data_IF_799102097340
#
_entry.id   IF_799102097340
#
_cell.length_a   1.000
_cell.length_b   1.000
_cell.length_c   1.000
_cell.angle_alpha   90.00
_cell.angle_beta   90.00
_cell.angle_gamma   90.00
#
_symmetry.space_group_name_H-M   'P 1'
#
loop_
_entity.id
_entity.type
_entity.pdbx_description
1 polymer ?
#
# COMPACT_ATOMS: atom_id res chain seq x y z
N UNK A 1 -61.87 25.21 -9.99
CA UNK A 1 -61.05 23.55 -9.85
C UNK A 1 -59.94 23.66 -10.90
N UNK A 2 -59.76 24.79 -11.74
CA UNK A 2 -58.97 24.82 -13.40
C UNK A 2 -57.38 25.30 -12.88
N UNK A 3 -57.53 26.46 -11.53
CA UNK A 3 -56.01 26.68 -11.59
C UNK A 3 -54.82 25.99 -10.63
N UNK A 4 -55.57 24.67 -9.55
CA UNK A 4 -54.99 23.99 -8.67
C UNK A 4 -53.77 23.03 -10.07
N UNK A 5 -54.45 22.64 -10.81
CA UNK A 5 -53.83 22.15 -11.90
C UNK A 5 -52.76 22.26 -12.98
N UNK A 6 -52.89 23.55 -12.91
CA UNK A 6 -51.60 24.04 -13.48
C UNK A 6 -50.07 24.61 -12.90
N UNK A 7 -50.54 24.72 -11.27
CA UNK A 7 -49.32 24.57 -10.13
C UNK A 7 -48.43 23.26 -9.98
N UNK A 8 -49.33 22.36 -10.13
CA UNK A 8 -48.64 20.95 -10.06
C UNK A 8 -47.85 20.15 -11.24
N UNK A 9 -48.46 20.83 -12.65
CA UNK A 9 -47.73 20.57 -13.87
C UNK A 9 -46.42 21.23 -13.64
N UNK A 10 -46.53 22.86 -13.37
CA UNK A 10 -45.27 23.32 -13.22
C UNK A 10 -43.84 22.69 -12.75
N UNK A 11 -44.50 22.58 -11.34
CA UNK A 11 -43.87 21.91 -10.20
C UNK A 11 -43.37 20.77 -10.68
N UNK A 12 -43.75 19.77 -11.11
CA UNK A 12 -43.32 18.72 -11.49
C UNK A 12 -42.37 18.87 -13.17
N UNK A 13 -42.62 20.19 -14.02
CA UNK A 13 -41.71 20.53 -15.00
C UNK A 13 -40.45 20.89 -14.36
N UNK A 14 -40.33 21.49 -13.12
CA UNK A 14 -39.30 22.24 -12.70
C UNK A 14 -38.45 21.12 -11.60
N UNK A 15 -39.55 20.23 -11.25
CA UNK A 15 -38.60 19.16 -10.94
C UNK A 15 -37.85 17.84 -12.01
N UNK A 16 -38.81 17.80 -12.98
CA UNK A 16 -37.39 17.40 -14.24
C UNK A 16 -36.65 18.01 -14.67
N UNK A 17 -36.61 19.12 -14.86
CA UNK A 17 -35.26 19.94 -15.21
C UNK A 17 -34.38 19.90 -14.28
N UNK A 18 -34.25 19.37 -12.75
CA UNK A 18 -33.16 19.04 -12.61
C UNK A 18 -32.02 17.87 -12.06
N UNK A 19 -32.88 16.82 -12.79
CA UNK A 19 -33.01 15.64 -13.43
C UNK A 19 -31.70 15.19 -14.80
N UNK A 20 -32.19 16.09 -15.20
CA UNK A 20 -31.35 16.08 -16.82
C UNK A 20 -29.81 17.08 -16.98
N UNK A 21 -28.93 16.83 -16.18
CA UNK A 21 -27.56 16.90 -16.88
C UNK A 21 -26.10 16.76 -15.61
N UNK A 22 -26.65 15.43 -15.05
CA UNK A 22 -24.85 14.77 -14.67
C UNK A 22 -24.16 14.30 -15.67
N UNK A 23 -23.65 15.54 -16.51
CA UNK A 23 -22.60 14.87 -17.44
C UNK A 23 -21.54 14.95 -16.27
N UNK A 24 -20.74 13.99 -16.21
CA UNK A 24 -19.44 14.30 -14.83
C UNK A 24 -19.06 14.49 -15.68
N UNK A 25 -18.37 15.68 -16.59
CA UNK A 25 -17.66 16.68 -17.27
C UNK A 25 -16.17 16.59 -16.24
N UNK A 26 -14.87 15.96 -16.95
CA UNK A 26 -13.81 15.64 -16.22
C UNK A 26 -13.76 16.55 -15.12
N UNK A 27 -13.48 16.57 -14.05
CA UNK A 27 -13.17 17.45 -13.11
C UNK A 27 -12.39 17.22 -12.76
N UNK A 28 -11.07 16.41 -13.67
CA UNK A 28 -9.50 16.20 -12.96
C UNK A 28 -8.72 17.60 -13.25
N UNK A 29 -7.74 18.15 -12.40
CA UNK A 29 -7.30 19.55 -12.83
C UNK A 29 -6.25 18.93 -13.70
N UNK A 30 -5.33 17.67 -13.67
CA UNK A 30 -4.21 17.45 -14.20
C UNK A 30 -4.76 16.22 -14.84
N UNK A 31 -4.07 16.29 -16.18
CA UNK A 31 -3.60 14.95 -16.73
C UNK A 31 -2.20 14.60 -16.82
N UNK A 32 -2.21 13.22 -17.41
CA UNK A 32 -0.94 13.18 -18.37
C UNK A 32 -1.64 11.81 -19.39
N UNK A 33 -0.79 11.77 -20.53
CA UNK A 33 -1.50 10.98 -21.98
C UNK A 33 -0.48 9.74 -21.45
N UNK A 34 -0.87 8.49 -21.93
CA UNK A 34 -0.61 7.31 -21.88
C UNK A 34 -0.27 6.95 -23.10
N UNK A 35 1.36 6.36 -22.97
CA UNK A 35 1.41 5.95 -24.58
C UNK A 35 0.54 4.77 -25.27
N UNK A 36 0.92 4.42 -26.80
CA UNK A 36 -0.05 3.51 -27.03
C UNK A 36 -0.02 2.51 -26.98
N UNK A 37 -0.69 1.33 -26.12
CA UNK A 37 -0.02 0.26 -26.03
C UNK A 37 0.00 -0.74 -27.35
N UNK A 38 1.23 -1.05 -27.29
CA UNK A 38 1.47 -2.26 -28.09
C UNK A 38 0.81 -3.54 -28.65
N UNK A 39 0.49 -4.15 -27.43
CA UNK A 39 -0.96 -5.21 -27.26
C UNK A 39 -2.00 -5.45 -27.07
N UNK A 40 -2.97 -5.19 -26.99
CA UNK A 40 -3.90 -5.66 -26.15
C UNK A 40 -3.59 -6.24 -24.91
N UNK A 41 -4.29 -5.70 -23.43
CA UNK A 41 -3.61 -6.88 -21.98
C UNK A 41 -3.65 -6.13 -21.22
N UNK A 42 -3.28 -6.17 -19.37
CA UNK A 42 -3.16 -6.06 -18.71
C UNK A 42 -1.76 -5.49 -18.76
N UNK A 43 -1.27 -4.08 -18.20
CA UNK A 43 -0.63 -2.96 -17.53
C UNK A 43 -0.42 -2.49 -16.24
N UNK A 44 0.56 -2.30 -16.07
CA UNK A 44 1.15 -1.70 -14.85
C UNK A 44 1.10 0.25 -15.70
N UNK A 45 0.76 0.42 -15.32
CA UNK A 45 0.35 2.37 -15.07
C UNK A 45 1.37 3.02 -14.17
N UNK A 46 2.76 3.31 -14.54
CA UNK A 46 3.42 3.65 -13.05
C UNK A 46 2.82 5.03 -12.60
N UNK A 47 2.95 5.61 -11.52
CA UNK A 47 2.30 6.67 -10.97
C UNK A 47 3.72 7.40 -10.12
N UNK A 48 4.15 7.95 -11.13
CA UNK A 48 6.05 8.63 -10.85
C UNK A 48 5.41 10.04 -9.89
N UNK A 49 6.08 10.53 -9.13
CA UNK A 49 6.53 11.40 -8.48
C UNK A 49 5.64 12.61 -8.66
N UNK A 50 5.73 13.10 -10.19
CA UNK A 50 4.88 14.24 -10.57
C UNK A 50 3.79 14.33 -10.55
N UNK A 51 2.91 12.55 -10.86
CA UNK A 51 1.92 12.67 -10.97
C UNK A 51 0.99 12.82 -9.05
N UNK A 52 1.66 12.13 -8.47
CA UNK A 52 1.21 11.43 -7.13
C UNK A 52 2.02 13.47 -6.09
N UNK A 53 2.33 13.93 -6.61
CA UNK A 53 2.53 14.99 -6.24
C UNK A 53 1.46 16.09 -6.31
N UNK A 54 0.49 15.87 -7.46
CA UNK A 54 -1.29 16.01 -7.39
C UNK A 54 -2.18 15.39 -7.59
N UNK A 55 -2.06 14.32 -7.09
CA UNK A 55 -3.19 13.54 -6.90
C UNK A 55 -3.89 13.66 -5.30
N UNK A 56 -4.74 13.27 -4.88
CA UNK A 56 -5.49 12.80 -3.47
C UNK A 56 -4.23 12.25 -2.76
N UNK A 57 -4.06 12.42 -1.22
CA UNK A 57 -3.20 11.74 -0.79
C UNK A 57 -3.52 9.86 -0.62
N UNK A 58 -4.65 9.44 -0.92
CA UNK A 58 -5.57 7.86 -0.98
C UNK A 58 -5.38 7.69 -2.61
N UNK A 59 -5.21 8.92 -3.30
CA UNK A 59 -5.35 8.48 -4.80
C UNK A 59 -6.91 8.32 -5.34
N UNK A 60 -7.53 8.60 -4.57
CA UNK A 60 -9.43 8.58 -4.62
C UNK A 60 -9.72 9.12 -5.62
N UNK A 61 -9.11 10.45 -6.37
CA UNK A 61 -9.40 11.38 -7.56
C UNK A 61 -8.71 10.44 -8.88
N UNK A 62 -7.74 9.38 -9.02
CA UNK A 62 -6.98 9.03 -9.98
C UNK A 62 -8.23 8.57 -11.40
N UNK A 63 -8.00 8.79 -12.45
CA UNK A 63 -9.14 8.43 -13.28
C UNK A 63 -8.12 7.96 -14.67
N UNK A 64 -8.45 6.81 -15.07
CA UNK A 64 -8.11 6.07 -16.04
C UNK A 64 -9.39 6.66 -17.75
N UNK A 65 -9.14 7.14 -18.51
CA UNK A 65 -10.11 7.34 -19.61
C UNK A 65 -9.83 7.35 -21.14
N UNK A 66 -10.19 6.50 -21.63
CA UNK A 66 -9.88 5.71 -23.08
C UNK A 66 -11.00 6.69 -23.98
N UNK A 67 -10.46 6.08 -25.31
CA UNK A 67 -10.85 6.65 -26.70
C UNK A 67 -12.16 7.23 -26.42
N UNK A 68 -12.63 8.46 -26.68
CA UNK A 68 -14.15 9.08 -26.73
C UNK A 68 -14.76 9.14 -24.82
N UNK A 69 -13.80 9.41 -24.18
CA UNK A 69 -14.45 9.63 -22.55
C UNK A 69 -14.42 8.10 -22.04
N UNK A 70 -14.37 7.41 -22.55
CA UNK A 70 -14.72 6.09 -21.69
C UNK A 70 -14.02 5.94 -20.58
N UNK A 71 -14.83 5.33 -19.33
CA UNK A 71 -14.01 5.00 -18.15
C UNK A 71 -13.06 3.57 -18.27
N UNK A 72 -12.12 3.16 -17.62
CA UNK A 72 -11.07 2.15 -17.81
C UNK A 72 -10.80 2.15 -16.42
N UNK A 73 -11.59 0.70 -16.32
CA UNK A 73 -11.27 0.31 -14.53
C UNK A 73 -10.18 -0.22 -14.43
N UNK A 74 -9.26 -0.16 -13.37
CA UNK A 74 -8.14 -0.48 -12.79
C UNK A 74 -8.61 -1.08 -11.41
N UNK A 75 -7.28 -1.52 -10.74
CA UNK A 75 -6.25 -2.11 -9.69
C UNK A 75 -5.31 -0.99 -9.12
N UNK A 76 -5.40 -0.71 -7.90
CA UNK A 76 -4.13 -0.76 -7.25
C UNK A 76 -2.64 -1.97 -7.42
N UNK A 77 -2.07 -1.36 -8.17
CA UNK A 77 -0.56 -2.24 -7.82
C UNK A 77 -0.50 -1.81 -6.65
N UNK A 78 -0.55 -3.26 -5.87
CA UNK A 78 0.22 -3.53 -4.69
C UNK A 78 1.92 -3.64 -4.70
N UNK A 79 2.46 -2.35 -4.17
CA UNK A 79 3.81 -2.46 -4.29
C UNK A 79 4.29 -2.55 -2.97
N UNK A 80 3.76 -3.22 -1.81
CA UNK A 80 3.91 -3.60 -0.10
C UNK A 80 4.50 -5.12 -0.10
N UNK A 81 5.31 -5.69 -0.22
CA UNK A 81 5.92 -6.48 0.30
C UNK A 81 6.89 -5.91 1.39
N UNK A 82 6.28 -5.55 2.35
CA UNK A 82 6.63 -5.01 4.26
C UNK A 82 7.64 -6.06 4.06
N UNK A 83 8.72 -5.29 4.93
CA UNK A 83 10.07 -5.83 4.93
C UNK A 83 9.92 -6.90 6.12
N UNK A 84 9.36 -7.80 6.47
CA UNK A 84 9.14 -9.36 6.98
C UNK A 84 9.04 -10.16 5.85
N UNK A 85 10.46 -10.46 5.49
CA UNK A 85 9.88 -12.22 4.56
C UNK A 85 9.27 -13.27 5.51
N UNK A 86 7.93 -13.33 4.89
CA UNK A 86 7.06 -13.96 5.66
C UNK A 86 7.54 -15.45 4.49
N UNK A 87 8.62 -16.35 5.62
CA UNK A 87 8.32 -17.83 4.58
C UNK A 87 7.33 -18.56 4.80
N UNK A 88 7.34 -18.63 3.56
CA UNK A 88 6.32 -19.82 3.07
C UNK A 88 6.67 -21.43 2.79
N UNK A 89 6.28 -22.25 4.30
CA UNK A 89 6.35 -23.45 3.82
C UNK A 89 5.63 -24.09 2.88
N UNK A 90 6.55 -24.36 2.13
CA UNK A 90 6.55 -25.84 0.68
C UNK A 90 6.36 -26.54 1.28
N UNK A 91 5.17 -27.83 1.92
CA UNK A 91 5.07 -29.17 1.91
C UNK A 91 5.93 -30.18 0.79
N UNK A 92 6.84 -30.65 0.90
CA UNK A 92 7.29 -31.83 -0.18
C UNK A 92 5.83 -32.93 0.04
N UNK A 93 5.74 -33.59 -1.07
CA UNK A 93 4.77 -34.47 -1.65
C UNK A 93 5.05 -36.13 -1.08
N UNK A 94 3.89 -36.32 0.14
CA UNK A 94 4.79 -37.49 0.62
C UNK A 94 4.07 -38.64 -0.59
N UNK A 95 5.89 -39.95 -0.77
CA UNK A 95 5.21 -40.76 -1.60
C UNK A 95 5.41 -42.05 -0.60
N UNK A 96 5.85 -42.27 0.21
CA UNK A 96 5.49 -43.75 1.12
C UNK A 96 5.79 -42.83 2.85
N UNK A 97 5.16 -44.37 3.88
CA UNK A 97 5.23 -44.02 4.58
C UNK A 97 5.16 -45.88 5.14
N UNK A 98 6.09 -46.16 6.33
CA UNK A 98 6.18 -47.68 6.74
C UNK A 98 6.42 -47.22 8.71
N UNK A 99 5.28 -47.50 9.47
CA UNK A 99 5.27 -47.83 10.68
C UNK A 99 5.53 -49.00 11.36
N UNK A 100 6.66 -49.35 11.95
CA UNK A 100 6.85 -50.34 12.90
C UNK A 100 7.47 -49.77 14.36
N UNK A 101 6.90 -50.79 15.06
CA UNK A 101 7.88 -50.85 16.71
C UNK A 101 9.32 -49.82 16.84
N UNK A 102 10.16 -50.78 15.90
CA UNK A 102 11.43 -50.01 16.09
C UNK A 102 11.78 -48.99 15.09
N UNK A 103 11.30 -48.85 13.62
CA UNK A 103 11.33 -48.00 12.50
C UNK A 103 10.35 -46.99 12.42
N UNK A 104 9.83 -45.71 11.96
CA UNK A 104 8.81 -45.23 11.26
C UNK A 104 9.96 -44.75 10.11
N UNK A 105 9.57 -45.42 9.08
CA UNK A 105 10.27 -44.48 7.81
C UNK A 105 9.52 -43.71 6.91
N UNK A 106 9.40 -42.55 6.88
CA UNK A 106 8.84 -41.38 5.77
C UNK A 106 9.73 -40.75 5.02
N UNK A 107 8.85 -40.80 3.65
CA UNK A 107 9.48 -40.45 2.32
C UNK A 107 8.83 -39.33 1.52
N UNK A 108 9.16 -38.44 1.14
CA UNK A 108 8.94 -36.95 0.80
C UNK A 108 9.77 -36.69 -0.82
N UNK A 109 8.84 -36.82 -1.87
CA UNK A 109 9.74 -36.43 -2.69
C UNK A 109 10.15 -34.58 -2.91
N UNK A 110 11.26 -33.97 -3.49
CA UNK A 110 11.73 -32.86 -3.20
C UNK A 110 10.61 -32.02 -3.88
N UNK A 111 9.77 -30.76 -3.99
CA UNK A 111 8.66 -30.13 -4.68
C UNK A 111 9.15 -29.79 -5.86
N UNK A 112 10.16 -29.81 -6.07
CA UNK A 112 10.91 -28.77 -7.64
C UNK A 112 11.57 -30.12 -8.10
N UNK A 113 11.93 -31.21 -8.08
CA UNK A 113 12.73 -32.09 -9.01
C UNK A 113 14.30 -30.79 -9.43
N UNK A 114 15.37 -31.28 -8.25
CA UNK A 114 16.86 -30.91 -8.88
C UNK A 114 17.15 -29.83 -7.85
N UNK A 115 15.97 -29.36 -7.29
CA UNK A 115 16.40 -28.46 -6.37
C UNK A 115 17.21 -28.70 -5.35
N UNK A 116 18.44 -27.98 -5.06
CA UNK A 116 19.31 -28.07 -3.79
C UNK A 116 18.55 -27.65 -2.35
N UNK A 117 18.63 -28.16 -1.40
CA UNK A 117 17.93 -27.95 -0.40
C UNK A 117 19.50 -27.92 0.76
N UNK A 118 19.56 -26.93 1.72
CA UNK A 118 20.26 -27.40 2.78
C UNK A 118 19.55 -27.83 4.15
N UNK A 119 18.08 -28.12 4.05
CA UNK A 119 17.46 -27.93 5.25
C UNK A 119 15.87 -28.79 5.05
N UNK A 120 15.35 -29.31 5.98
CA UNK A 120 14.33 -29.69 5.86
C UNK A 120 13.34 -29.18 6.93
N UNK A 121 12.36 -28.94 6.94
CA UNK A 121 11.14 -28.80 8.36
C UNK A 121 10.17 -30.10 8.28
N UNK A 122 10.58 -30.58 9.98
CA UNK A 122 9.39 -31.85 9.92
C UNK A 122 8.50 -31.11 10.56
N UNK A 123 7.12 -31.17 10.16
CA UNK A 123 5.75 -31.00 11.37
C UNK A 123 5.77 -32.45 12.15
N UNK A 124 5.42 -32.25 13.36
CA UNK A 124 5.48 -33.58 14.17
C UNK A 124 4.04 -33.66 14.89
N UNK A 125 3.66 -34.21 15.34
CA UNK A 125 2.32 -34.00 16.19
C UNK A 125 3.00 -33.53 17.47
N UNK A 126 2.11 -32.84 18.10
CA UNK A 126 2.56 -32.55 19.62
C UNK A 126 3.61 -33.83 20.39
N UNK A 127 4.97 -34.12 20.65
CA UNK A 127 5.10 -34.71 21.66
C UNK A 127 6.83 -34.42 22.43
N UNK A 128 6.73 -35.33 24.12
CA UNK A 128 7.57 -34.79 24.50
C UNK A 128 8.49 -36.60 24.84
N UNK A 129 8.91 -36.70 23.36
CA UNK A 129 9.66 -37.74 23.32
C UNK A 129 10.91 -37.56 22.54
N UNK A 130 12.18 -38.05 23.11
CA UNK A 130 13.87 -37.58 22.60
C UNK A 130 13.75 -39.10 21.61
N UNK A 131 14.07 -38.95 20.29
CA UNK A 131 14.35 -39.98 19.44
C UNK A 131 15.53 -40.01 18.20
N UNK A 132 16.24 -40.59 17.69
CA UNK A 132 16.86 -40.65 16.46
C UNK A 132 16.95 -41.04 15.34
N UNK A 133 17.13 -39.61 14.24
CA UNK A 133 16.79 -39.95 13.25
C UNK A 133 17.72 -39.93 12.09
N UNK A 134 17.90 -40.75 10.99
CA UNK A 134 18.59 -40.71 9.68
C UNK A 134 17.80 -40.12 8.76
N UNK A 135 18.71 -39.34 7.96
CA UNK A 135 18.01 -39.05 6.79
C UNK A 135 19.15 -39.03 5.74
N UNK A 136 18.48 -39.26 4.44
CA UNK A 136 18.84 -40.66 3.28
C UNK A 136 18.12 -39.78 1.77
N UNK A 137 19.21 -39.55 0.98
CA UNK A 137 18.50 -39.44 -0.21
C UNK A 137 18.63 -40.35 -1.34
N UNK A 138 18.13 -40.24 -2.13
CA UNK A 138 18.06 -41.17 -3.68
C UNK A 138 17.31 -40.07 -4.79
N UNK A 139 17.56 -40.79 -6.33
CA UNK A 139 17.12 -40.40 -7.14
C UNK A 139 15.67 -41.49 -7.73
N UNK A 140 15.83 -42.74 -7.43
CA UNK A 140 14.99 -43.63 -8.19
C UNK A 140 14.54 -44.49 -6.96
N UNK A 141 14.25 -43.36 -6.17
CA UNK A 141 13.51 -44.74 -4.64
C UNK A 141 13.92 -45.96 -4.34
N UNK A 142 15.38 -46.51 -5.44
CA UNK A 142 15.94 -47.74 -5.13
C UNK A 142 17.10 -47.99 -4.22
N UNK A 143 18.02 -46.90 -4.45
CA UNK A 143 19.22 -46.73 -3.89
C UNK A 143 19.38 -45.01 -3.36
N UNK A 144 19.91 -45.64 -2.43
CA UNK A 144 19.71 -44.49 -0.66
C UNK A 144 20.94 -44.37 -0.41
N UNK A 145 21.96 -43.08 -0.09
CA UNK A 145 22.47 -42.45 0.59
C UNK A 145 22.47 -41.77 1.77
N UNK A 146 23.19 -41.80 2.67
CA UNK A 146 23.10 -41.24 3.90
C UNK A 146 23.50 -39.77 3.70
N UNK A 147 22.61 -38.74 3.73
CA UNK A 147 22.62 -37.36 4.03
C UNK A 147 23.17 -36.65 5.49
N UNK A 148 22.39 -37.35 6.59
CA UNK A 148 22.45 -36.94 7.86
C UNK A 148 22.59 -38.22 8.97
N UNK A 149 23.23 -38.66 9.77
CA UNK A 149 22.76 -39.53 10.98
C UNK A 149 22.98 -38.62 12.09
N UNK A 150 22.32 -39.39 13.18
CA UNK A 150 22.26 -39.79 14.66
C UNK A 150 21.27 -37.92 14.98
N UNK A 151 20.97 -37.59 14.49
CA UNK A 151 19.76 -36.02 13.91
C UNK A 151 18.93 -36.64 15.68
N UNK A 152 18.86 -35.93 16.74
CA UNK A 152 18.15 -36.14 17.77
C UNK A 152 16.82 -35.36 17.23
N UNK A 153 15.55 -36.00 17.71
CA UNK A 153 14.62 -34.97 17.75
C UNK A 153 14.29 -34.19 19.28
N UNK A 154 14.17 -32.93 18.84
CA UNK A 154 14.23 -32.21 20.48
C UNK A 154 12.80 -32.27 20.64
N UNK A 155 12.84 -32.15 22.28
CA UNK A 155 11.21 -32.19 22.61
C UNK A 155 10.52 -31.01 22.51
N UNK A 156 9.10 -30.97 22.11
CA UNK A 156 8.34 -29.91 22.04
C UNK A 156 8.66 -29.24 23.31
N UNK A 157 9.14 -27.21 22.90
CA UNK A 157 8.55 -26.78 24.25
C UNK A 157 7.36 -26.18 25.22
N UNK A 158 7.15 -25.30 25.74
CA UNK A 158 6.21 -25.47 26.27
C UNK A 158 5.26 -24.15 25.32
N UNK A 159 5.75 -24.24 24.20
CA UNK A 159 4.81 -23.04 23.64
C UNK A 159 3.52 -23.06 23.16
N UNK A 160 2.51 -22.77 24.51
CA UNK A 160 1.10 -22.87 24.43
C UNK A 160 0.42 -22.18 23.17
N UNK A 161 1.21 -21.56 21.53
CA UNK A 161 0.68 -20.78 20.96
C UNK A 161 0.93 -22.34 19.84
N UNK A 162 1.47 -23.69 20.19
CA UNK A 162 1.19 -24.47 18.96
C UNK A 162 0.33 -25.55 19.16
N UNK A 163 -0.60 -25.40 18.09
CA UNK A 163 -2.10 -26.28 18.04
C UNK A 163 -1.74 -27.47 17.76
N UNK A 164 -1.53 -28.27 18.86
CA UNK A 164 -0.53 -29.39 18.98
C UNK A 164 0.50 -30.38 17.72
N UNK A 165 0.72 -29.41 16.63
CA UNK A 165 2.28 -29.61 15.61
C UNK A 165 3.19 -28.69 16.03
N UNK A 166 4.45 -29.81 16.40
CA UNK A 166 5.81 -28.93 17.04
C UNK A 166 6.58 -28.98 15.35
N UNK A 167 7.23 -27.89 15.29
CA UNK A 167 8.32 -27.85 14.15
C UNK A 167 9.89 -28.62 14.11
N UNK A 168 10.46 -29.22 13.24
CA UNK A 168 11.69 -29.63 13.81
C UNK A 168 12.74 -29.34 12.52
N UNK A 169 13.55 -28.45 12.98
CA UNK A 169 14.78 -27.98 11.99
C UNK A 169 15.36 -29.17 11.43
N UNK A 170 15.66 -29.49 10.32
CA UNK A 170 17.06 -30.43 10.00
C UNK A 170 17.70 -30.00 8.97
N UNK A 171 18.95 -29.23 9.89
CA UNK A 171 20.10 -28.89 8.68
C UNK A 171 21.08 -30.06 8.27
N UNK A 172 21.28 -29.72 6.93
CA UNK A 172 22.16 -30.45 6.46
C UNK A 172 23.07 -29.99 5.38
N UNK A 173 24.46 -30.32 4.68
CA UNK A 173 25.04 -29.85 3.37
C UNK A 173 23.95 -30.00 2.08
N UNK A 174 24.19 -28.85 1.14
CA UNK A 174 23.64 -29.12 -0.27
C UNK A 174 23.36 -30.19 -0.44
N UNK A 175 22.01 -30.54 -0.64
CA UNK A 175 21.78 -31.48 -1.21
C UNK A 175 20.58 -31.34 -2.36
N UNK A 176 20.76 -32.32 -3.35
CA UNK A 176 19.34 -32.23 -5.05
C UNK A 176 18.87 -33.16 -4.89
N UNK A 177 18.75 -34.13 -4.29
CA UNK A 177 18.22 -35.44 -3.90
C UNK A 177 16.58 -35.27 -4.70
N UNK A 178 16.08 -36.41 -5.42
CA UNK A 178 14.46 -36.45 -6.05
C UNK A 178 13.57 -36.86 -4.77
N UNK A 179 14.00 -37.33 -3.77
CA UNK A 179 13.40 -38.21 -2.44
C UNK A 179 14.66 -38.42 -1.51
N UNK A 180 13.48 -37.44 -0.53
CA UNK A 180 13.96 -37.62 1.05
C UNK A 180 13.57 -38.71 2.01
N UNK A 181 14.70 -39.41 2.69
CA UNK A 181 14.11 -40.44 3.46
C UNK A 181 14.44 -40.42 4.82
N UNK A 182 13.19 -40.34 5.53
CA UNK A 182 13.82 -39.76 7.27
C UNK A 182 13.09 -40.85 8.08
N UNK A 183 14.11 -41.52 8.61
CA UNK A 183 13.81 -42.80 9.49
C UNK A 183 14.22 -42.77 10.84
N UNK A 184 12.84 -42.53 11.93
CA UNK A 184 12.90 -42.41 12.96
C UNK A 184 13.08 -43.82 13.82
N UNK A 185 14.00 -43.74 14.89
CA UNK A 185 14.36 -45.34 15.64
C UNK A 185 13.15 -45.07 16.51
N UNK A 186 12.59 -45.73 17.18
CA UNK A 186 11.25 -46.23 17.97
C UNK A 186 11.46 -46.95 18.96
N UNK A 187 12.82 -47.39 19.06
CA UNK A 187 13.05 -47.89 20.12
C UNK A 187 12.19 -49.02 20.95
N UNK A 188 11.37 -50.23 19.71
CA UNK A 188 10.53 -50.98 20.36
C UNK A 188 9.10 -49.79 21.73
N UNK A 189 9.08 -48.68 21.27
CA UNK A 189 7.96 -48.03 22.16
C UNK A 189 7.07 -47.28 20.52
N UNK A 190 6.06 -46.87 21.15
CA UNK A 190 5.06 -46.41 20.24
C UNK A 190 5.80 -44.96 19.10
N UNK A 191 4.85 -45.11 17.79
CA UNK A 191 6.01 -44.32 16.61
C UNK A 191 6.05 -42.95 16.75
N UNK A 192 6.62 -42.50 16.33
CA UNK A 192 6.53 -40.49 15.96
C UNK A 192 5.74 -40.27 14.89
N UNK A 193 4.65 -39.40 15.10
CA UNK A 193 3.72 -38.88 14.46
C UNK A 193 4.07 -37.88 13.75
N UNK A 194 4.69 -38.11 12.47
CA UNK A 194 5.39 -36.94 11.61
C UNK A 194 3.86 -36.57 10.48
N UNK A 195 3.78 -35.97 10.77
CA UNK A 195 2.56 -35.15 9.40
C UNK A 195 2.60 -34.49 7.98
N UNK A 196 4.09 -33.78 8.01
CA UNK A 196 4.54 -32.86 6.96
C UNK A 196 6.03 -33.16 7.31
N UNK A 197 6.82 -33.24 5.66
CA UNK A 197 7.92 -32.38 5.62
C UNK A 197 8.03 -32.28 4.60
N UNK A 198 8.59 -30.56 4.46
CA UNK A 198 8.87 -29.67 3.55
C UNK A 198 9.87 -28.87 4.05
N UNK A 199 9.95 -27.52 3.08
CA UNK A 199 11.21 -26.12 3.45
C UNK A 199 10.09 -25.01 3.41
N UNK A 200 10.98 -24.19 4.14
CA UNK A 200 10.44 -22.67 4.55
C UNK A 200 11.01 -22.61 3.01
N UNK A 201 10.26 -21.53 1.99
CA UNK A 201 10.88 -21.07 0.86
C UNK A 201 11.03 -19.12 1.75
N UNK A 202 11.89 -18.76 1.39
CA UNK A 202 11.56 -17.19 1.32
C UNK A 202 11.41 -16.86 -0.18
N UNK A 203 9.92 -16.13 0.04
CA UNK A 203 9.63 -15.44 -1.39
C UNK A 203 10.36 -14.31 -1.30
N UNK A 204 11.31 -14.38 -2.34
CA UNK A 204 11.96 -12.48 -2.72
C UNK A 204 10.43 -11.64 -2.95
N UNK A 205 10.22 -11.57 -1.75
CA UNK A 205 9.81 -10.24 -1.77
C UNK A 205 10.58 -9.18 -2.69
N UNK A 206 10.49 -9.14 -3.80
CA UNK A 206 10.87 -7.94 -4.80
C UNK A 206 10.80 -6.58 -3.58
N UNK A 207 12.50 -6.60 -3.57
CA UNK A 207 12.49 -5.31 -2.43
C UNK A 207 11.84 -3.96 -3.09
N UNK A 208 11.11 -3.18 -1.95
CA UNK A 208 10.20 -2.20 -2.78
C UNK A 208 11.16 -1.50 -3.72
N UNK A 209 10.41 -1.34 -4.38
CA UNK A 209 11.40 0.07 -5.47
C UNK A 209 10.90 0.91 -5.19
N UNK A 210 11.42 1.98 -5.26
CA UNK A 210 11.97 3.72 -5.19
C UNK A 210 11.85 4.67 -6.25
N UNK A 211 11.34 5.76 -6.20
CA UNK A 211 11.84 6.92 -7.06
C UNK A 211 12.58 7.96 -6.22
N UNK A 212 13.17 8.40 -6.63
CA UNK A 212 14.27 9.38 -6.15
C UNK A 212 13.19 10.67 -6.36
N UNK A 213 13.25 11.77 -5.05
CA UNK A 213 12.31 12.91 -5.48
C UNK A 213 13.58 14.43 -6.23
N UNK A 214 13.64 14.55 -7.23
CA UNK A 214 13.85 15.04 -7.56
C UNK A 214 14.35 16.67 -6.72
N UNK A 215 14.69 17.56 -7.27
CA UNK A 215 14.63 19.30 -6.72
C UNK A 215 14.62 19.43 -5.38
N UNK A 216 15.33 18.56 -4.22
CA UNK A 216 15.47 18.74 -2.84
C UNK A 216 16.75 19.67 -2.54
N UNK A 217 15.83 20.96 -1.73
CA UNK A 217 17.07 21.38 -1.11
C UNK A 217 16.89 21.25 0.20
N UNK A 218 18.12 21.27 1.41
CA UNK A 218 17.75 21.12 2.75
C UNK A 218 18.72 22.27 3.53
N UNK A 219 18.55 22.85 4.66
CA UNK A 219 19.54 23.90 5.47
C UNK A 219 19.15 23.00 6.54
N UNK A 220 20.60 23.56 7.90
CA UNK A 220 20.92 22.61 8.93
C UNK A 220 20.69 24.14 9.96
N UNK A 221 20.31 24.12 10.63
CA UNK A 221 20.44 25.26 12.59
C UNK A 221 20.64 24.64 13.07
N UNK A 222 21.94 24.57 14.01
CA UNK A 222 22.14 24.26 14.88
C UNK A 222 22.03 25.08 16.23
N UNK A 223 21.65 24.38 17.41
CA UNK A 223 21.80 25.05 19.24
C UNK A 223 21.95 24.23 19.79
N UNK A 224 22.79 24.24 20.88
CA UNK A 224 23.13 23.68 22.07
C UNK A 224 22.71 22.50 22.79
N UNK A 225 20.89 22.15 22.18
CA UNK A 225 21.02 20.86 22.70
C UNK A 225 19.76 20.42 21.89
N UNK A 226 19.81 21.51 20.28
CA UNK A 226 18.58 20.38 19.31
C UNK A 226 19.28 21.04 17.53
N UNK A 227 19.44 20.41 17.55
CA UNK A 227 20.11 20.42 15.64
C UNK A 227 18.67 20.12 14.55
N UNK A 228 18.60 21.65 13.96
CA UNK A 228 17.14 21.41 13.05
C UNK A 228 17.79 21.55 11.84
N UNK A 229 16.81 20.57 11.16
CA UNK A 229 17.30 20.02 9.79
C UNK A 229 15.87 20.72 8.96
N UNK A 230 15.82 21.82 7.86
CA UNK A 230 14.47 22.09 7.26
C UNK A 230 14.97 21.14 5.80
N UNK A 231 13.83 20.04 5.12
CA UNK A 231 13.83 19.57 4.05
C UNK A 231 13.12 20.02 3.10
N UNK A 232 13.40 21.41 2.28
CA UNK A 232 12.29 21.72 1.11
C UNK A 232 12.06 20.69 -0.29
N UNK A 233 11.25 20.25 -0.39
CA UNK A 233 10.94 19.78 -1.66
C UNK A 233 10.48 20.65 -2.79
N UNK A 234 10.64 20.44 -3.96
CA UNK A 234 10.40 20.90 -5.00
C UNK A 234 8.77 21.30 -5.60
N UNK A 235 7.65 20.23 -4.69
CA UNK A 235 6.52 20.04 -5.27
C UNK A 235 5.57 18.95 -3.92
N UNK A 236 4.39 19.48 -3.63
CA UNK A 236 4.07 18.43 -2.61
C UNK A 236 4.18 16.49 -2.56
N UNK A 237 5.20 16.22 -2.61
CA UNK A 237 5.56 15.02 -3.29
C UNK A 237 4.63 13.80 -1.72
N UNK A 238 4.43 12.90 -2.47
CA UNK A 238 4.43 11.88 -1.22
C UNK A 238 6.01 11.51 -0.90
N UNK A 239 6.57 11.03 0.56
CA UNK A 239 7.70 10.67 0.99
C UNK A 239 7.60 9.33 1.58
N UNK A 240 8.11 8.54 1.14
CA UNK A 240 7.67 7.18 1.88
C UNK A 240 8.91 6.76 2.03
N UNK A 241 10.21 7.26 2.28
CA UNK A 241 11.76 6.96 2.61
C UNK A 241 12.76 8.27 2.28
N UNK A 242 13.12 8.37 3.40
CA UNK A 242 14.41 9.84 3.93
C UNK A 242 15.40 9.34 4.51
N UNK A 243 16.82 9.15 3.98
CA UNK A 243 17.88 8.78 3.81
C UNK A 243 18.70 10.47 4.30
N UNK A 244 19.86 10.10 5.00
CA UNK A 244 20.00 10.89 5.48
C UNK A 244 22.15 10.56 5.60
N UNK A 245 22.93 11.12 5.33
CA UNK A 245 24.23 11.28 5.45
C UNK A 245 24.75 12.28 6.92
N UNK A 246 25.51 11.87 7.11
CA UNK A 246 25.88 12.19 8.85
C UNK A 246 27.60 12.55 8.84
N UNK A 247 28.01 13.62 9.52
CA UNK A 247 29.70 13.65 9.83
C UNK A 247 29.52 14.60 10.94
N UNK A 248 30.95 14.35 11.52
CA UNK A 248 31.14 15.25 12.86
C UNK A 248 31.54 14.12 13.83
N UNK A 249 31.00 13.47 14.91
CA UNK A 249 30.93 12.61 15.61
C UNK A 249 31.02 11.30 15.27
N UNK A 250 32.67 10.64 15.30
CA UNK A 250 32.80 9.12 15.08
C UNK A 250 31.95 8.08 15.66
N UNK A 251 31.44 8.36 16.98
CA UNK A 251 30.54 7.46 17.87
C UNK A 251 29.07 8.26 18.11
N UNK A 252 27.60 7.89 18.10
CA UNK A 252 26.49 8.54 18.49
C UNK A 252 25.41 7.75 18.70
N UNK A 253 24.50 8.12 19.78
CA UNK A 253 23.47 7.78 19.43
C UNK A 253 22.40 8.74 19.81
N UNK A 254 21.26 9.41 19.31
CA UNK A 254 20.70 10.41 19.17
C UNK A 254 19.69 10.50 18.80
N UNK A 255 18.48 11.19 19.41
CA UNK A 255 17.08 10.65 19.28
C UNK A 255 16.75 12.08 17.80
N UNK A 256 15.89 11.10 16.90
CA UNK A 256 15.13 12.06 16.21
C UNK A 256 14.08 12.06 15.93
N UNK A 257 13.23 13.53 15.94
CA UNK A 257 12.27 13.69 15.32
C UNK A 257 11.77 13.97 14.43
N UNK A 258 11.02 13.58 13.26
CA UNK A 258 10.81 13.92 11.95
C UNK A 258 9.54 14.69 12.05
N UNK A 259 9.05 15.81 11.31
CA UNK A 259 7.55 16.27 11.44
C UNK A 259 7.29 16.72 10.06
N UNK A 260 6.33 16.56 9.45
CA UNK A 260 5.55 17.09 8.99
C UNK A 260 5.62 18.70 8.35
N UNK A 261 5.89 19.60 8.10
CA UNK A 261 4.97 21.19 8.63
C UNK A 261 4.56 21.65 7.53
N UNK A 262 2.94 21.96 8.28
CA UNK A 262 2.05 22.87 7.35
C UNK A 262 2.20 24.29 7.69
N UNK A 263 2.27 24.91 7.06
CA UNK A 263 2.24 26.53 7.58
C UNK A 263 2.83 26.66 9.27
N UNK A 264 1.82 26.94 10.42
CA UNK A 264 2.54 27.11 11.51
C UNK A 264 2.33 25.96 11.80
N UNK A 265 1.44 24.60 11.36
CA UNK A 265 1.75 23.33 12.24
C UNK A 265 2.61 22.64 12.10
N UNK A 266 3.37 21.74 12.82
CA UNK A 266 4.04 20.58 12.47
C UNK A 266 3.35 19.60 13.09
N UNK A 267 3.70 18.24 12.33
CA UNK A 267 2.41 17.08 12.70
C UNK A 267 4.07 15.66 12.81
N UNK A 268 4.07 15.50 13.96
CA UNK A 268 4.99 14.66 13.82
C UNK A 268 4.78 13.32 13.04
N UNK A 269 5.70 12.84 12.37
CA UNK A 269 5.76 11.57 11.54
C UNK A 269 6.16 10.35 12.48
N UNK A 270 7.65 10.86 13.02
CA UNK A 270 8.35 9.34 13.54
C UNK A 270 9.32 10.18 14.34
N UNK A 271 9.45 9.36 15.12
CA UNK A 271 10.63 9.62 16.23
C UNK A 271 11.12 8.13 16.33
N UNK A 272 13.00 8.51 15.92
CA UNK A 272 13.52 7.47 16.33
C UNK A 272 14.91 7.52 16.66
N UNK A 273 15.89 6.67 16.90
CA UNK A 273 17.72 6.69 17.11
C UNK A 273 18.16 6.22 15.73
N UNK A 274 19.19 7.58 16.16
CA UNK A 274 20.03 7.85 14.91
C UNK A 274 21.84 7.01 15.09
N UNK A 275 22.11 5.93 14.77
CA UNK A 275 23.81 5.63 15.56
C UNK A 275 25.09 5.64 14.48
N UNK A 276 25.84 5.70 14.96
CA UNK A 276 26.98 5.64 13.60
C UNK A 276 27.15 4.27 13.18
N UNK A 277 26.58 2.82 13.37
CA UNK A 277 26.76 2.02 13.36
C UNK A 277 25.49 1.36 12.00
N UNK A 278 24.76 2.23 11.75
CA UNK A 278 23.54 2.08 10.45
C UNK A 278 23.64 3.38 9.55
N UNK A 279 23.08 3.05 8.46
CA UNK A 279 22.86 3.73 7.61
C UNK A 279 21.79 4.58 8.11
N UNK A 280 21.19 5.98 8.23
CA UNK A 280 20.41 6.51 8.72
C UNK A 280 18.79 6.66 7.25
N UNK A 281 18.31 5.98 7.54
CA UNK A 281 17.43 5.43 6.39
C UNK A 281 15.92 5.31 7.59
N UNK A 282 14.98 5.93 6.74
CA UNK A 282 13.63 6.11 7.87
C UNK A 282 12.44 5.98 6.86
N UNK A 283 11.62 4.89 7.37
CA UNK A 283 10.23 5.30 6.28
C UNK A 283 9.64 5.89 7.19
N UNK A 284 8.77 6.76 5.84
CA UNK A 284 7.74 7.75 6.53
C UNK A 284 6.28 7.35 5.43
N UNK A 285 5.19 8.22 5.89
CA UNK A 285 3.98 8.36 5.25
C UNK A 285 3.42 9.40 5.05
N UNK A 286 4.06 10.55 4.50
CA UNK A 286 3.81 11.89 4.30
C UNK A 286 3.31 12.42 3.13
N UNK A 287 2.30 13.05 2.64
CA UNK A 287 2.38 14.06 1.92
C UNK A 287 2.39 16.03 2.08
N UNK A 288 3.86 15.88 1.79
CA UNK A 288 4.25 17.41 1.67
C UNK A 288 5.03 18.54 1.06
N UNK A 289 5.67 19.12 1.09
CA UNK A 289 6.55 19.99 0.27
C UNK A 289 7.84 20.58 1.09
N UNK A 290 7.30 20.24 2.69
CA UNK A 290 8.63 20.54 3.48
C UNK A 290 8.45 19.47 4.81
N UNK A 291 9.65 19.28 5.23
CA UNK A 291 10.45 18.31 6.72
C UNK A 291 10.94 19.37 7.31
N UNK A 292 10.73 18.87 8.74
CA UNK A 292 11.35 19.44 9.67
C UNK A 292 12.22 18.40 10.64
N UNK A 293 13.23 18.48 10.46
CA UNK A 293 14.42 17.21 11.60
C UNK A 293 14.55 17.62 12.81
N UNK A 294 14.43 16.78 13.73
CA UNK A 294 15.14 17.56 15.58
C UNK A 294 15.69 16.64 15.86
N UNK A 295 17.41 16.96 15.88
CA UNK A 295 18.00 15.58 16.27
C UNK A 295 18.25 16.13 17.70
N UNK A 296 18.13 15.28 19.05
CA UNK A 296 18.62 16.13 19.78
C UNK A 296 20.51 15.75 20.54
N UNK A 297 20.77 16.81 20.49
CA UNK A 297 21.92 16.94 20.67
C UNK A 297 22.64 16.49 22.00
N UNK A 298 21.69 16.85 23.22
CA UNK A 298 21.54 16.76 24.74
C UNK A 298 23.23 17.74 25.25
N UNK A 299 24.47 16.89 25.74
CA UNK A 299 25.94 18.09 25.80
C UNK A 299 26.97 17.51 24.71
N UNK A 300 26.45 16.59 23.17
CA UNK A 300 27.39 16.97 22.62
C UNK A 300 27.29 17.64 21.26
N UNK A 301 28.52 18.08 20.76
CA UNK A 301 28.42 18.55 19.65
C UNK A 301 27.28 18.26 18.47
N UNK A 302 26.69 19.50 17.60
CA UNK A 302 25.76 18.79 16.40
C UNK A 302 26.70 18.26 15.52
N UNK A 303 25.76 16.74 15.37
CA UNK A 303 26.25 16.52 13.67
C UNK A 303 25.87 17.61 12.67
N UNK A 304 26.42 17.19 11.78
CA UNK A 304 26.74 17.87 10.45
C UNK A 304 25.47 17.04 9.35
N UNK A 305 24.67 17.34 8.93
CA UNK A 305 24.07 17.00 7.43
C UNK A 305 24.47 17.17 6.46
N UNK A 306 25.44 16.00 5.86
CA UNK A 306 25.83 16.02 4.28
C UNK A 306 25.30 15.93 3.03
N UNK A 307 24.57 15.02 3.43
CA UNK A 307 23.25 14.37 2.78
C UNK A 307 22.11 14.00 3.09
N UNK A 308 21.18 14.66 2.18
CA UNK A 308 19.90 14.32 2.13
C UNK A 308 18.81 13.72 1.03
N UNK A 309 18.31 12.32 1.08
CA UNK A 309 18.07 12.46 -0.14
C UNK A 309 16.16 11.32 0.14
N UNK A 310 15.43 11.86 -0.69
CA UNK A 310 14.02 11.32 0.08
C UNK A 310 13.42 10.67 -1.50
N UNK A 311 12.59 9.67 -0.82
CA UNK A 311 12.05 8.77 -1.79
C UNK A 311 10.70 8.25 -1.98
N UNK A 312 9.97 8.05 -3.30
CA UNK A 312 8.34 8.04 -2.92
C UNK A 312 8.64 6.29 -3.55
N UNK A 313 7.81 5.48 -2.84
CA UNK A 313 7.78 4.04 -3.22
C UNK A 313 6.64 4.29 -4.73
N UNK A 314 7.53 3.55 -5.39
CA UNK A 314 7.09 3.45 -6.87
C UNK A 314 5.63 2.40 -6.86
N UNK A 315 4.77 3.34 -6.99
CA UNK A 315 3.22 2.98 -6.98
C UNK A 315 2.80 2.39 -8.68
N UNK A 316 1.96 1.73 -8.59
CA UNK A 316 1.00 1.31 -10.13
C UNK A 316 -0.43 1.17 -10.31
N UNK A 317 -1.13 1.49 -11.27
CA UNK A 317 -2.13 1.05 -11.93
C UNK A 317 -2.13 -0.52 -12.54
N UNK A 318 -3.31 -1.09 -12.48
CA UNK A 318 -3.46 -2.43 -13.44
C UNK A 318 -4.40 -2.21 -13.86
N UNK A 319 -4.30 -2.29 -15.52
CA UNK A 319 -5.98 -1.84 -15.68
C UNK A 319 -5.70 -3.10 -17.80
N UNK A 320 -6.88 -3.16 -18.03
CA UNK A 320 -6.79 -3.80 -19.42
C UNK A 320 -6.39 -2.43 -19.99
N UNK A 321 -6.05 -2.49 -21.31
CA UNK A 321 -5.94 -1.65 -22.56
C UNK A 321 -5.38 -1.97 -23.61
N UNK A 322 -6.27 -1.65 -24.80
CA UNK A 322 -6.61 -2.41 -25.87
C UNK A 322 -5.09 -1.55 -27.10
N UNK A 323 -4.84 -2.70 -27.99
CA UNK A 323 -3.83 -1.77 -28.58
C UNK A 323 -4.19 -0.75 -29.75
N UNK A 324 -3.16 -0.03 -29.68
CA UNK A 324 -2.97 1.21 -30.46
C UNK A 324 -4.30 1.87 -30.09
N UNK A 325 -5.32 2.32 -29.00
CA UNK A 325 -5.98 3.31 -29.24
C UNK A 325 -5.11 4.00 -27.57
N UNK A 326 -5.69 5.29 -27.70
CA UNK A 326 -5.15 6.60 -26.82
C UNK A 326 -5.75 6.27 -25.25
N UNK A 327 -4.98 6.80 -24.22
CA UNK A 327 -5.52 6.81 -22.93
C UNK A 327 -4.62 7.73 -22.28
N UNK A 328 -5.35 8.46 -21.15
CA UNK A 328 -5.28 9.32 -20.31
C UNK A 328 -5.63 9.06 -19.05
N UNK A 329 -4.44 9.39 -17.91
CA UNK A 329 -4.57 9.52 -16.69
C UNK A 329 -5.23 10.93 -16.24
N UNK A 330 -5.90 10.88 -15.52
CA UNK A 330 -6.66 11.87 -14.87
C UNK A 330 -7.00 12.13 -13.02
N UNK A 331 -5.67 13.78 -12.49
CA UNK A 331 -6.13 13.34 -11.54
C UNK A 331 -6.16 14.85 -10.91
N UNK A 332 -6.03 15.06 -9.41
CA UNK A 332 -6.16 16.29 -8.82
C UNK A 332 -7.91 16.77 -8.40
N UNK A 333 -8.90 16.11 -8.36
CA UNK A 333 -10.42 16.69 -7.69
C UNK A 333 -10.05 15.96 -6.40
N UNK A 334 -9.70 17.39 -5.56
CA UNK A 334 -9.78 17.25 -4.14
C UNK A 334 -11.46 16.62 -3.73
N UNK A 335 -12.19 16.74 -4.72
CA UNK A 335 -13.79 15.79 -3.84
C UNK A 335 -14.48 14.94 -4.75
N UNK A 336 -13.14 13.76 -5.37
CA UNK A 336 -13.16 12.43 -6.02
C UNK A 336 -13.15 11.58 -4.75
N UNK A 337 -14.15 11.13 -4.89
CA UNK A 337 -14.27 9.36 -4.12
C UNK A 337 -14.07 8.37 -4.74
N UNK A 338 -13.20 7.24 -4.20
CA UNK A 338 -12.78 6.46 -4.61
C UNK A 338 -13.59 4.90 -5.82
N UNK A 339 -13.08 4.98 -6.70
CA UNK A 339 -13.54 4.60 -7.64
C UNK A 339 -14.51 3.04 -7.09
N UNK A 340 -15.47 2.51 -7.46
CA UNK A 340 -15.60 0.78 -6.94
C UNK A 340 -15.63 -0.28 -8.39
N UNK A 341 -14.95 -0.75 -9.08
CA UNK A 341 -15.27 -1.49 -9.94
C UNK A 341 -15.11 -3.11 -9.98
N UNK A 342 -15.82 -3.77 -10.58
CA UNK A 342 -15.75 -5.09 -10.62
C UNK A 342 -14.72 -5.78 -10.77
N UNK A 343 -13.80 -5.15 -11.46
CA UNK A 343 -12.25 -5.77 -11.36
C UNK A 343 -12.04 -6.05 -10.41
N UNK A 344 -12.05 -5.84 -8.89
CA UNK A 344 -11.54 -5.87 -7.66
C UNK A 344 -11.89 -7.71 -7.46
N UNK A 345 -12.73 -8.14 -7.92
CA UNK A 345 -13.24 -9.52 -7.36
C UNK A 345 -12.61 -10.25 -8.23
N UNK A 346 -11.83 -9.86 -9.44
CA UNK A 346 -10.97 -10.44 -10.50
C UNK A 346 -9.13 -10.42 -10.09
N UNK A 347 -8.85 -9.93 -8.60
CA UNK A 347 -7.45 -9.08 -8.22
C UNK A 347 -6.30 -10.61 -8.30
N UNK A 348 -7.02 -11.61 -7.95
CA UNK A 348 -5.77 -12.54 -8.18
C UNK A 348 -5.40 -13.25 -8.87
N UNK A 349 -6.52 -13.30 -10.15
CA UNK A 349 -6.41 -13.95 -11.52
C UNK A 349 -5.68 -12.45 -12.40
N UNK A 350 -5.51 -11.23 -12.13
CA UNK A 350 -4.86 -10.39 -12.56
C UNK A 350 -3.48 -10.57 -12.23
N UNK A 351 -3.59 -10.63 -10.38
CA UNK A 351 -1.87 -10.36 -10.01
C UNK A 351 -0.97 -11.30 -10.28
N UNK A 352 -1.57 -12.81 -10.50
CA UNK A 352 -1.11 -13.80 -11.29
C UNK A 352 -0.32 -13.48 -12.62
N UNK A 353 -0.62 -12.49 -13.40
CA UNK A 353 0.21 -12.11 -14.40
C UNK A 353 1.36 -11.52 -14.22
N UNK A 354 2.26 -12.15 -14.21
CA UNK A 354 3.53 -12.06 -13.40
C UNK A 354 4.20 -11.24 -14.68
N UNK A 355 3.57 -10.86 -16.02
CA UNK A 355 4.69 -10.26 -17.21
C UNK A 355 3.92 -9.08 -17.30
N UNK A 356 2.87 -8.56 -16.80
CA UNK A 356 2.25 -7.35 -17.03
C UNK A 356 2.91 -6.42 -17.47
N UNK A 357 2.82 -5.18 -18.59
CA UNK A 357 3.69 -5.03 -19.14
C UNK A 357 3.71 -3.30 -18.68
N UNK A 358 4.45 -2.89 -17.87
CA UNK A 358 4.86 -1.48 -17.44
C UNK A 358 4.66 -0.32 -18.54
N UNK A 359 3.90 0.73 -18.36
CA UNK A 359 3.83 2.00 -18.88
C UNK A 359 3.95 3.24 -18.69
N UNK A 360 4.61 4.16 -18.64
CA UNK A 360 5.17 5.03 -17.36
C UNK A 360 4.08 6.57 -18.23
N UNK A 361 3.48 6.96 -17.81
CA UNK A 361 2.56 8.31 -18.17
C UNK A 361 3.22 9.53 -18.99
N UNK A 362 3.14 10.02 -19.93
CA UNK A 362 3.75 11.34 -20.08
C UNK A 362 3.78 12.23 -19.42
N UNK A 363 4.50 13.85 -19.99
CA UNK A 363 4.34 14.64 -18.88
C UNK A 363 3.13 15.25 -18.41
N UNK A 364 3.12 15.53 -17.09
CA UNK A 364 1.65 16.07 -16.45
C UNK A 364 1.57 17.22 -16.52
N UNK A 365 0.17 17.86 -17.79
CA UNK A 365 -0.55 19.17 -17.91
C UNK A 365 -1.68 19.58 -17.41
N UNK A 366 -2.12 20.70 -17.35
CA UNK A 366 -3.62 21.24 -16.93
C UNK A 366 -4.11 20.78 -17.71
N UNK A 367 -5.23 19.94 -16.97
CA UNK A 367 -6.53 19.90 -18.19
C UNK A 367 -7.38 20.56 -18.54
N UNK A 368 -7.31 21.22 -20.10
CA UNK A 368 -7.94 21.91 -20.90
C UNK A 368 -9.16 21.89 -20.47
N UNK A 369 -9.85 20.77 -20.23
CA UNK A 369 -11.23 20.96 -20.41
C UNK A 369 -12.23 21.03 -18.71
N UNK A 370 -11.36 21.64 -17.69
CA UNK A 370 -11.76 22.25 -16.97
C UNK A 370 -12.97 23.17 -17.28
N UNK A 371 -13.85 23.12 -16.50
CA UNK A 371 -14.99 24.21 -16.67
C UNK A 371 -13.47 25.38 -16.07
N UNK A 372 -13.09 26.72 -16.52
CA UNK A 372 -12.69 27.54 -15.79
C UNK A 372 -13.77 28.09 -14.73
N UNK A 373 -13.33 27.72 -13.66
CA UNK A 373 -14.10 28.11 -12.36
C UNK A 373 -14.06 29.79 -12.45
N UNK A 374 -14.65 30.80 -13.41
CA UNK A 374 -15.43 32.10 -13.19
C UNK A 374 -14.80 32.31 -11.56
N UNK A 375 -13.99 33.26 -11.22
CA UNK A 375 -14.08 33.30 -10.08
C UNK A 375 -15.79 33.40 -9.67
N UNK A 376 -16.21 32.75 -8.26
CA UNK A 376 -17.05 32.76 -7.71
C UNK A 376 -17.90 34.71 -8.02
N UNK A 377 -18.79 35.09 -8.76
CA UNK A 377 -18.62 36.40 -8.64
C UNK A 377 -18.70 36.88 -7.41
N UNK A 378 -17.88 37.96 -6.76
CA UNK A 378 -18.08 38.22 -5.56
C UNK A 378 -19.46 39.15 -5.41
N UNK A 379 -20.32 38.57 -4.41
CA UNK A 379 -21.60 39.36 -3.85
C UNK A 379 -22.51 38.62 -5.01
N UNK A 380 -23.88 38.45 -4.26
CA UNK A 380 -24.56 38.86 -3.93
C UNK A 380 -25.31 40.29 -4.51
N UNK A 381 -25.34 41.12 -4.74
CA UNK A 381 -25.59 42.62 -5.28
C UNK A 381 -26.61 42.87 -3.77
N UNK A 382 -25.62 43.81 -3.25
CA UNK A 382 -25.79 44.42 -1.72
C UNK A 382 -27.17 44.99 -2.01
N UNK A 383 -27.80 45.50 -3.16
CA UNK A 383 -29.06 45.76 -3.17
C UNK A 383 -29.99 44.97 -3.44
N UNK A 384 -29.84 43.50 -3.81
CA UNK A 384 -31.21 42.28 -4.05
C UNK A 384 -31.03 42.10 -2.61
N UNK A 385 -30.02 42.26 -1.64
CA UNK A 385 -30.24 41.67 -0.24
C UNK A 385 -31.29 42.92 0.33
N UNK A 386 -30.93 44.26 0.00
CA UNK A 386 -31.92 45.54 0.74
C UNK A 386 -33.15 45.13 -0.02
N UNK A 387 -33.81 44.95 -1.37
CA UNK A 387 -34.82 44.44 -2.02
C UNK A 387 -35.89 43.35 -1.27
N UNK A 388 -34.99 42.22 -0.91
CA UNK A 388 -35.65 40.73 -0.35
C UNK A 388 -36.04 41.12 1.14
N UNK A 389 -35.06 42.37 1.90
CA UNK A 389 -34.96 42.40 3.19
C UNK A 389 -36.84 43.85 3.17
N UNK A 390 -36.78 44.54 2.22
CA UNK A 390 -37.74 45.60 2.14
C UNK A 390 -39.10 44.46 1.81
N UNK A 391 -38.93 43.60 0.58
CA UNK A 391 -39.88 42.91 0.66
C UNK A 391 -40.69 42.08 1.67
N UNK A 392 -39.85 41.08 2.34
CA UNK A 392 -39.76 40.46 4.03
C UNK A 392 -40.77 41.32 4.96
N UNK A 393 -40.34 42.96 4.73
CA UNK A 393 -40.71 43.61 6.06
C UNK A 393 -42.12 44.40 5.48
N UNK A 394 -42.28 44.56 4.15
CA UNK A 394 -43.55 45.02 3.63
C UNK A 394 -44.60 43.22 3.49
N UNK A 395 -44.40 42.48 3.21
CA UNK A 395 -45.09 41.14 3.53
C UNK A 395 -45.36 40.91 5.08
N UNK A 396 -44.62 41.33 5.79
CA UNK A 396 -44.21 41.32 7.50
C UNK A 396 -45.71 42.09 7.80
N UNK A 397 -44.99 43.89 7.63
CA UNK A 397 -46.28 44.62 7.90
C UNK A 397 -47.36 44.91 7.26
N UNK A 398 -47.86 44.13 6.27
CA UNK A 398 -48.96 43.74 5.37
C UNK A 398 -49.85 43.31 6.37
N UNK A 399 -49.20 41.78 6.30
CA UNK A 399 -49.98 41.06 7.84
C UNK A 399 -50.01 40.96 9.05
N UNK A 400 -49.46 41.96 9.62
CA UNK A 400 -49.94 42.10 10.89
C UNK A 400 -50.75 43.57 10.94
N UNK A 401 -50.95 44.62 9.59
CA UNK A 401 -51.84 45.15 9.71
C UNK A 401 -53.26 44.46 9.36
N UNK A 402 -53.37 43.35 8.73
CA UNK A 402 -54.39 42.62 8.12
C UNK A 402 -54.93 41.87 9.67
N UNK A 403 -53.89 42.00 10.12
CA UNK A 403 -54.67 40.89 12.09
C UNK A 403 -54.87 41.97 12.75
N UNK A 404 -54.71 42.96 12.70
CA UNK A 404 -54.92 44.30 13.72
C UNK A 404 -56.56 44.78 13.02
N UNK A 405 -56.51 44.80 11.93
CA UNK A 405 -57.94 45.27 11.30
C UNK A 405 -58.88 44.23 11.44
N UNK A 406 -58.40 42.87 11.82
CA UNK A 406 -59.50 41.95 11.95
C UNK A 406 -59.97 41.43 13.51
N UNK A 407 -59.07 42.10 14.51
CA UNK A 407 -58.98 42.23 15.71
C UNK A 407 -59.71 43.60 15.87
N UNK A 408 -60.13 44.57 15.45
CA UNK A 408 -60.48 45.66 14.98
C UNK A 408 -62.02 45.26 14.90
N UNK A 409 -62.35 44.51 14.32
CA UNK A 409 -63.62 43.97 13.70
C UNK A 409 -64.82 43.00 15.25
N UNK A 410 -64.13 42.21 16.08
CA UNK A 410 -65.17 41.60 16.95
C UNK A 410 -64.88 42.46 18.36
N UNK A 411 -64.38 43.55 18.48
CA UNK A 411 -64.91 44.48 18.97
C UNK A 411 -66.03 44.79 19.26
#
# INVERSE_FOLDING_TARGET
MKVRKMRSKLLLSMLLMVAGTGAFAQRAKYMAELPQPAASGFYHIALPPQILAKANAGLSDVRITGPNGTTVPYLFGESLPIDKGTDVFVPFKQVGQVKQDTVTTFIVQNAAESTSIGQLVLKLRNMDVERRVILAGSDDLKNWYAIKEDITLTKAGDDAHSKGVYEQLLSFPSSNYNFYRIRVNNLRRDPVAIIEAGIYRSQMIEKPAYWPLEGLRFGQKDSAKVSRVFIKLADNYRVDRLWLSLAGAKYYQRAMRVYEVKGRYRNLLSETFITSSDETSLSLSAKTNLLALEIDNEDNAPLKVTKVAAFQLQQSLIAYLDAGKNYQLGFGDTTAVTPNYDLRFFADSVKKLDNARVIMPGPVKVNPQQPIAKPASKSFPAWALWAIIVAVLTALGAMTFKMTKEVGKRG
#
